data_IF_890042334043
#
_entry.id   IF_890042334043
#
_cell.length_a   1.000
_cell.length_b   1.000
_cell.length_c   1.000
_cell.angle_alpha   90.00
_cell.angle_beta   90.00
_cell.angle_gamma   90.00
#
_symmetry.space_group_name_H-M   'P 1'
#
loop_
_entity.id
_entity.type
_entity.pdbx_description
1 polymer ?
#
# COMPACT_ATOMS: atom_id res chain seq x y z
N UNK A 1 6.61 -15.30 -23.34
CA UNK A 1 5.24 -15.85 -22.73
C UNK A 1 4.47 -13.96 -23.05
N UNK A 2 3.36 -14.47 -24.00
CA UNK A 2 2.33 -13.55 -24.22
C UNK A 2 1.23 -13.83 -23.45
N UNK A 3 0.88 -12.58 -22.43
CA UNK A 3 -0.12 -12.92 -21.26
C UNK A 3 -1.21 -12.19 -22.43
N UNK A 4 -1.92 -13.71 -22.48
CA UNK A 4 -3.59 -13.31 -23.86
C UNK A 4 -4.59 -12.70 -22.86
N UNK A 5 -4.76 -11.50 -23.13
CA UNK A 5 -6.39 -10.91 -23.02
C UNK A 5 -7.11 -11.31 -22.80
N UNK A 6 -7.25 -11.81 -21.12
CA UNK A 6 -8.96 -12.85 -21.04
C UNK A 6 -9.65 -11.84 -20.90
N UNK A 7 -10.69 -12.07 -21.56
CA UNK A 7 -12.42 -10.96 -21.61
C UNK A 7 -12.83 -11.74 -20.49
N UNK A 8 -13.60 -10.83 -19.40
CA UNK A 8 -14.77 -11.34 -19.15
C UNK A 8 -16.45 -11.75 -19.70
N UNK A 9 -16.57 -12.51 -19.69
CA UNK A 9 -17.76 -13.77 -19.78
C UNK A 9 -19.65 -12.89 -18.81
N UNK A 10 -19.24 -12.28 -18.32
CA UNK A 10 -19.72 -11.53 -17.13
C UNK A 10 -19.88 -9.84 -16.64
N UNK A 11 -21.30 -9.41 -16.96
CA UNK A 11 -21.09 -8.13 -16.56
C UNK A 11 -20.31 -7.66 -15.26
N UNK A 12 -19.87 -6.28 -15.28
CA UNK A 12 -19.15 -6.04 -13.85
C UNK A 12 -20.05 -5.76 -12.82
N UNK A 13 -19.57 -6.23 -12.09
CA UNK A 13 -20.12 -6.11 -10.55
C UNK A 13 -19.05 -5.21 -9.22
N UNK A 14 -20.15 -4.51 -8.72
CA UNK A 14 -18.75 -3.59 -7.64
C UNK A 14 -19.20 -4.71 -6.40
N UNK A 15 -18.20 -5.45 -5.65
CA UNK A 15 -18.34 -5.74 -4.60
C UNK A 15 -17.44 -5.12 -3.65
N UNK A 16 -17.80 -4.52 -2.35
CA UNK A 16 -16.87 -4.07 -1.13
C UNK A 16 -16.15 -5.48 -0.74
N UNK A 17 -14.66 -5.31 -1.22
CA UNK A 17 -13.52 -6.09 -0.58
C UNK A 17 -13.32 -5.45 1.25
N UNK A 18 -13.24 -6.98 1.31
CA UNK A 18 -12.99 -7.45 2.96
C UNK A 18 -12.11 -5.88 3.26
N UNK A 19 -11.44 -5.38 3.91
CA UNK A 19 -10.61 -4.16 4.63
C UNK A 19 -9.20 -4.75 4.44
N UNK A 20 -9.25 -5.33 5.64
CA UNK A 20 -8.17 -6.56 5.71
C UNK A 20 -7.15 -7.30 4.60
N UNK A 21 -8.28 -7.75 3.88
CA UNK A 21 -7.34 -7.92 2.45
C UNK A 21 -7.09 -6.84 1.57
N UNK A 22 -7.55 -5.90 1.25
CA UNK A 22 -7.57 -4.50 0.75
C UNK A 22 -6.21 -4.13 1.03
N UNK A 23 -5.93 -4.06 2.59
CA UNK A 23 -5.22 -3.44 2.82
C UNK A 23 -3.67 -4.51 2.91
N UNK A 24 -3.71 -5.50 3.02
CA UNK A 24 -2.86 -6.49 3.07
C UNK A 24 -2.19 -6.70 1.34
N UNK A 25 -2.87 -6.22 0.42
CA UNK A 25 -2.58 -6.31 -1.22
C UNK A 25 -2.24 -4.90 -1.39
N UNK A 26 -2.48 -3.96 -0.91
CA UNK A 26 -1.76 -2.77 -0.86
C UNK A 26 -0.45 -2.47 -0.02
N UNK A 27 -0.90 -3.09 0.72
CA UNK A 27 1.08 -3.21 1.51
C UNK A 27 1.97 -3.98 0.74
N UNK A 28 1.36 -5.25 0.09
CA UNK A 28 2.11 -5.87 -1.08
C UNK A 28 2.83 -5.18 -2.12
N UNK A 29 1.79 -4.17 -2.39
CA UNK A 29 2.73 -2.71 -3.61
C UNK A 29 3.41 -2.25 -3.44
N UNK A 30 3.49 -1.53 -1.91
CA UNK A 30 3.92 -0.31 -1.63
C UNK A 30 4.77 -0.93 -0.73
N UNK A 31 5.39 -2.27 -0.53
CA UNK A 31 6.50 -2.97 -0.41
C UNK A 31 8.01 -3.34 -1.47
N UNK A 32 7.11 -3.50 -2.34
CA UNK A 32 7.60 -3.93 -3.96
C UNK A 32 8.19 -2.63 -4.98
N UNK A 33 7.48 -1.47 -4.67
CA UNK A 33 7.51 0.06 -4.89
C UNK A 33 9.32 0.73 -4.63
N UNK A 34 9.77 0.63 -5.69
CA UNK A 34 11.08 1.45 -5.44
C UNK A 34 11.39 2.79 -4.84
N UNK A 35 10.36 3.55 -5.64
CA UNK A 35 10.12 5.26 -4.96
C UNK A 35 9.74 5.08 -3.06
N UNK A 36 9.29 3.86 -3.07
CA UNK A 36 8.38 3.55 -1.17
C UNK A 36 9.77 3.11 -0.61
N UNK A 37 10.22 2.58 -0.78
CA UNK A 37 11.53 1.95 -0.19
C UNK A 37 11.85 3.05 0.90
N UNK A 38 12.57 3.98 0.66
CA UNK A 38 13.10 4.91 1.51
C UNK A 38 11.91 5.44 2.42
N UNK A 39 10.72 5.16 2.60
CA UNK A 39 9.69 5.50 3.34
C UNK A 39 9.67 4.63 4.15
N UNK A 40 9.53 3.32 3.55
CA UNK A 40 9.74 2.47 4.53
C UNK A 40 11.08 2.10 5.70
N UNK A 41 12.03 2.20 5.07
CA UNK A 41 13.01 2.62 6.05
C UNK A 41 12.88 3.88 7.07
N UNK A 42 12.61 4.79 6.63
CA UNK A 42 12.19 6.14 7.72
C UNK A 42 10.68 5.64 8.55
N UNK A 43 10.03 4.88 8.26
CA UNK A 43 9.03 4.16 8.72
C UNK A 43 9.74 3.51 9.76
N UNK A 44 10.15 2.58 9.80
CA UNK A 44 11.10 1.42 11.09
C UNK A 44 11.95 2.00 11.43
N UNK A 45 12.78 3.23 11.46
CA UNK A 45 13.13 4.30 11.86
C UNK A 45 12.64 4.66 13.36
N UNK A 46 11.11 5.36 12.78
CA UNK A 46 10.35 5.92 13.25
C UNK A 46 10.01 4.88 14.49
N UNK A 47 9.45 3.69 14.02
CA UNK A 47 9.09 2.50 15.50
C UNK A 47 10.31 2.92 16.08
N UNK A 48 11.23 2.03 15.97
CA UNK A 48 12.32 1.73 16.73
C UNK A 48 12.67 3.31 17.65
N UNK A 49 12.74 3.94 16.78
CA UNK A 49 12.70 4.97 18.06
C UNK A 49 11.79 5.97 19.12
N UNK A 50 10.35 5.35 18.35
CA UNK A 50 9.13 5.29 19.50
C UNK A 50 8.82 4.84 20.32
N UNK A 51 9.66 3.10 20.29
CA UNK A 51 9.34 2.43 20.70
C UNK A 51 10.72 1.36 21.42
N UNK A 52 11.33 2.07 21.89
CA UNK A 52 12.83 1.82 22.30
C UNK A 52 12.80 0.14 23.16
N UNK A 53 12.18 -0.23 23.87
CA UNK A 53 12.00 -1.25 24.71
C UNK A 53 11.54 -2.84 23.46
N UNK A 54 11.20 -2.23 21.99
CA UNK A 54 11.30 -3.20 21.35
C UNK A 54 12.01 -3.61 20.04
N UNK A 55 12.97 -2.37 19.99
CA UNK A 55 14.06 -2.27 19.07
C UNK A 55 14.64 -3.33 18.63
N UNK A 56 14.88 -4.55 19.44
CA UNK A 56 15.27 -6.43 18.69
C UNK A 56 14.52 -6.99 18.78
N UNK A 57 12.49 -6.93 18.41
CA UNK A 57 11.98 -7.94 18.41
C UNK A 57 11.31 -7.57 16.66
N UNK A 58 11.52 -8.83 16.14
CA UNK A 58 11.80 -8.30 14.31
C UNK A 58 10.52 -8.62 14.28
N UNK A 59 9.46 -9.73 14.98
CA UNK A 59 8.06 -9.64 14.78
C UNK A 59 7.09 -8.60 15.32
N UNK A 60 7.67 -8.14 16.26
CA UNK A 60 6.91 -7.12 16.88
C UNK A 60 7.12 -5.73 15.93
N UNK A 61 8.38 -5.46 15.31
CA UNK A 61 8.14 -4.40 14.50
C UNK A 61 7.66 -4.69 12.97
N UNK A 62 8.09 -5.86 12.34
CA UNK A 62 6.68 -6.33 11.31
C UNK A 62 6.02 -6.33 11.34
N UNK A 63 4.54 -6.81 12.61
CA UNK A 63 3.34 -6.37 12.41
C UNK A 63 3.14 -4.62 12.96
N UNK A 64 3.99 -4.07 13.91
CA UNK A 64 3.87 -2.67 13.62
C UNK A 64 3.84 -2.06 12.61
N UNK A 65 5.17 -2.22 11.66
CA UNK A 65 4.52 -1.74 10.48
C UNK A 65 3.90 -1.90 9.65
N UNK A 66 3.31 -3.37 9.21
CA UNK A 66 2.52 -3.32 8.45
C UNK A 66 0.85 -3.05 8.99
N UNK A 67 0.74 -3.19 10.73
CA UNK A 67 -0.45 -2.24 10.55
C UNK A 67 -0.49 -0.88 10.51
N UNK A 68 0.40 -0.19 10.50
CA UNK A 68 0.47 1.34 10.58
C UNK A 68 1.15 1.94 9.30
N UNK A 69 1.92 1.29 8.75
CA UNK A 69 2.50 1.43 7.56
C UNK A 69 1.54 2.52 6.68
N UNK A 70 0.18 2.15 5.99
CA UNK A 70 -0.44 3.10 5.17
C UNK A 70 -0.79 4.14 5.55
N UNK A 71 -1.13 4.31 6.53
CA UNK A 71 -1.60 5.30 7.41
C UNK A 71 -0.27 6.58 7.63
N UNK A 72 0.49 5.95 8.01
CA UNK A 72 1.82 6.93 8.18
C UNK A 72 2.54 7.02 7.00
N UNK A 73 2.55 6.48 6.01
CA UNK A 73 2.92 7.21 4.65
C UNK A 73 1.58 8.36 4.03
N UNK A 74 0.51 7.96 4.03
CA UNK A 74 -0.75 9.37 3.95
C UNK A 74 0.09 10.39 4.57
N UNK A 75 -0.02 10.11 6.00
CA UNK A 75 0.54 11.71 6.69
C UNK A 75 2.09 12.04 6.61
N UNK A 76 2.72 11.26 6.09
CA UNK A 76 3.99 11.51 5.48
C UNK A 76 4.13 12.73 4.35
N UNK A 77 3.59 11.92 3.87
CA UNK A 77 3.39 12.69 1.75
C UNK A 77 2.61 13.45 2.09
N UNK A 78 1.34 13.85 3.02
CA UNK A 78 1.07 15.16 2.84
C UNK A 78 1.39 16.15 3.32
N UNK A 79 2.66 16.04 5.06
CA UNK A 79 3.62 17.10 5.63
C UNK A 79 4.64 16.92 4.47
N UNK A 80 5.28 16.15 3.25
CA UNK A 80 6.25 16.98 2.36
C UNK A 80 5.37 17.68 1.40
N UNK A 81 4.27 17.46 0.93
CA UNK A 81 3.61 17.95 0.16
C UNK A 81 3.28 19.84 1.00
N UNK A 82 3.19 20.34 2.20
CA UNK A 82 2.81 21.63 3.01
C UNK A 82 4.16 22.00 2.81
N UNK A 83 5.32 21.39 3.12
CA UNK A 83 6.67 22.12 3.17
C UNK A 83 7.51 22.23 1.77
N UNK A 84 6.72 23.19 1.23
CA UNK A 84 7.24 23.64 0.04
C UNK A 84 8.13 22.13 -1.49
N UNK A 85 6.68 21.43 -1.38
CA UNK A 85 6.48 20.67 -2.12
C UNK A 85 8.19 19.73 -2.94
N UNK A 86 8.54 19.18 -1.47
CA UNK A 86 10.17 18.62 -1.83
C UNK A 86 9.76 17.80 -2.49
N UNK A 87 9.83 17.78 -4.24
CA UNK A 87 10.07 16.97 -5.00
C UNK A 87 8.99 15.58 -4.62
N UNK A 88 7.87 15.47 -3.72
CA UNK A 88 6.96 14.12 -4.10
C UNK A 88 6.32 14.19 -5.01
N UNK A 89 6.45 12.90 -6.11
CA UNK A 89 6.16 12.54 -7.03
C UNK A 89 4.26 12.62 -7.23
N UNK A 90 3.71 12.71 -8.45
CA UNK A 90 2.17 12.10 -8.39
C UNK A 90 2.42 11.18 -8.31
N UNK A 91 3.10 9.75 -8.59
CA UNK A 91 3.18 8.39 -8.42
C UNK A 91 2.90 8.20 -6.96
N UNK A 92 4.04 9.21 -6.44
CA UNK A 92 3.74 8.64 -4.83
C UNK A 92 2.85 9.12 -3.87
N UNK A 93 2.44 10.55 -4.71
CA UNK A 93 1.02 11.02 -4.02
C UNK A 93 -0.19 9.68 -4.19
N UNK A 94 -0.41 9.15 -4.86
CA UNK A 94 -1.66 7.94 -5.56
C UNK A 94 -1.24 7.12 -4.85
N UNK A 95 -0.07 6.25 -4.81
CA UNK A 95 0.07 5.11 -3.86
C UNK A 95 -0.38 5.87 -1.86
N UNK A 96 0.18 7.04 -1.58
CA UNK A 96 -0.16 7.04 -0.23
C UNK A 96 -1.52 7.16 -0.62
N UNK A 97 -2.31 7.72 -1.29
CA UNK A 97 -4.08 7.66 -1.24
C UNK A 97 -4.54 6.43 -1.03
N UNK A 98 -4.15 5.35 -1.43
CA UNK A 98 -4.32 4.05 -1.65
C UNK A 98 -5.46 3.51 -2.26
N UNK A 99 -5.78 2.23 -2.52
CA UNK A 99 -6.80 1.72 -3.14
C UNK A 99 -8.45 2.62 -3.01
N UNK A 100 -9.27 2.61 -4.21
CA UNK A 100 -10.74 2.61 -3.93
C UNK A 100 -11.55 1.11 -3.43
N UNK A 101 -12.05 1.27 -2.35
CA UNK A 101 -13.00 0.91 -1.36
C UNK A 101 -14.09 -0.44 -2.62
N UNK A 102 -14.14 0.21 -3.84
CA UNK A 102 -15.21 -0.03 -4.60
C UNK A 102 -14.16 -0.68 -6.12
N UNK A 103 -14.26 -1.86 -5.77
CA UNK A 103 -13.29 -2.93 -6.49
C UNK A 103 -14.27 -3.34 -7.51
N UNK A 104 -14.29 -3.68 -9.11
CA UNK A 104 -14.71 -4.08 -9.90
C UNK A 104 -14.45 -5.67 -9.65
N UNK A 105 -15.27 -6.40 -9.73
CA UNK A 105 -15.70 -8.07 -9.66
C UNK A 105 -15.98 -8.67 -11.24
N UNK A 106 -15.43 -9.50 -11.65
CA UNK A 106 -15.91 -10.44 -12.50
C UNK A 106 -15.86 -11.82 -11.93
N UNK A 107 -16.97 -12.17 -12.26
CA UNK A 107 -17.26 -14.10 -11.73
C UNK A 107 -16.96 -14.94 -13.06
N UNK A 108 -16.92 -14.42 -14.17
CA UNK A 108 -16.30 -15.22 -14.87
C UNK A 108 -15.29 -14.70 -15.91
N UNK A 109 -14.25 -15.52 -16.36
CA UNK A 109 -13.14 -14.56 -17.40
C UNK A 109 -13.10 -15.78 -17.96
N UNK A 110 -13.18 -15.66 -19.56
CA UNK A 110 -12.24 -16.90 -20.66
C UNK A 110 -10.68 -17.10 -20.34
N UNK A 111 -10.84 -18.28 -20.19
CA UNK A 111 -9.50 -18.78 -19.90
C UNK A 111 -8.91 -19.26 -21.19
N UNK A 112 -7.94 -19.18 -22.25
CA UNK A 112 -7.55 -19.81 -23.83
C UNK A 112 -6.57 -20.71 -23.56
#
# INVERSE_FOLDING_TARGET
>A
PKMGVSKPLSGCTVSVVDQDLLNQAHLYVLENTEEVLPYIEQHMIHIKTAYPKFRKRTKWLRDKHNSTFIQWLRFKVQSELEEDNHGVSENLRWLAAGPNMAVPLYRNYLIK
#
